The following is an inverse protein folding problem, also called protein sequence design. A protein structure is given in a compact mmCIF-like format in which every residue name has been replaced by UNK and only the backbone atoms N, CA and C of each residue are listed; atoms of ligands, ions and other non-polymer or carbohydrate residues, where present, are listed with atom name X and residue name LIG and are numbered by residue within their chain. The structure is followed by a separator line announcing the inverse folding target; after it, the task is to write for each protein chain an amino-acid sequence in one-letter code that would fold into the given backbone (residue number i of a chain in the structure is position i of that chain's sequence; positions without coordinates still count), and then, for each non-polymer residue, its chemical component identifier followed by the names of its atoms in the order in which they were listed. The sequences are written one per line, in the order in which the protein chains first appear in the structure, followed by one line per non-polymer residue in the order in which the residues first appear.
data_IF_689807604910
#
_entry.id   IF_689807604910
#
_cell.length_a   1.000
_cell.length_b   1.000
_cell.length_c   1.000
_cell.angle_alpha   90.00
_cell.angle_beta   90.00
_cell.angle_gamma   90.00
#
_symmetry.space_group_name_H-M   'P 1'
#
loop_
_entity.id
_entity.type
_entity.pdbx_description
1 polymer ?
#
# COMPACT_ATOMS: atom_id res chain seq x y z
N UNK A 1 26.38 -16.90 -10.55
CA UNK A 1 26.57 -18.16 -10.59
C UNK A 1 27.71 -17.80 -12.28
N UNK A 2 27.13 -17.67 -12.98
CA UNK A 2 28.06 -17.86 -14.58
C UNK A 2 28.94 -17.49 -14.75
N UNK A 3 29.26 -16.51 -13.87
CA UNK A 3 30.83 -16.07 -14.25
C UNK A 3 31.70 -16.50 -12.45
N UNK A 4 31.31 -16.89 -12.05
CA UNK A 4 32.32 -17.93 -10.83
C UNK A 4 32.02 -18.90 -10.50
N UNK A 5 31.57 -20.06 -11.26
CA UNK A 5 31.12 -21.30 -11.31
C UNK A 5 30.49 -21.95 -9.72
N UNK A 6 30.34 -20.60 -8.99
CA UNK A 6 29.56 -21.05 -7.90
C UNK A 6 28.18 -21.12 -7.73
N UNK A 7 27.71 -22.01 -6.39
CA UNK A 7 26.57 -22.38 -6.95
C UNK A 7 25.90 -21.37 -5.54
N UNK A 8 24.67 -21.32 -5.60
CA UNK A 8 23.76 -20.01 -4.72
C UNK A 8 23.41 -21.30 -3.27
N UNK A 9 23.45 -21.25 -2.12
CA UNK A 9 23.10 -21.93 -1.13
C UNK A 9 23.98 -23.48 -0.83
N UNK A 10 25.57 -23.17 -1.46
CA UNK A 10 26.22 -23.89 -1.46
C UNK A 10 27.36 -23.44 -1.13
N UNK A 11 28.01 -22.41 -1.90
CA UNK A 11 29.04 -21.57 -1.86
C UNK A 11 28.92 -20.06 -1.46
N UNK A 12 27.80 -19.45 -1.87
CA UNK A 12 27.22 -17.87 -1.01
C UNK A 12 25.77 -18.15 -1.00
N UNK A 13 25.34 -17.75 -0.27
CA UNK A 13 23.81 -17.17 -0.49
C UNK A 13 23.75 -15.60 -0.61
N UNK A 14 22.48 -15.28 -0.90
CA UNK A 14 21.83 -14.33 -1.67
C UNK A 14 21.37 -13.58 -0.34
N UNK A 15 21.24 -12.28 0.50
CA UNK A 15 20.62 -11.87 1.63
C UNK A 15 19.93 -10.26 0.64
N UNK A 16 18.16 -10.26 1.22
CA UNK A 16 17.77 -8.76 0.90
C UNK A 16 17.89 -7.95 2.27
N UNK A 17 19.00 -7.00 2.55
CA UNK A 17 18.70 -6.00 3.49
C UNK A 17 18.45 -4.83 3.44
N UNK A 18 17.17 -3.77 2.63
CA UNK A 18 16.92 -2.89 2.12
C UNK A 18 17.32 -1.53 3.41
N UNK A 19 17.69 -0.41 3.02
CA UNK A 19 17.88 0.13 3.87
C UNK A 19 16.89 1.20 3.11
N UNK A 20 16.11 2.52 4.69
CA UNK A 20 15.07 3.36 4.59
C UNK A 20 15.92 4.68 5.04
N UNK A 21 16.97 5.06 4.39
CA UNK A 21 17.89 5.99 4.56
C UNK A 21 17.10 7.42 3.78
N UNK A 22 17.15 8.42 4.51
CA UNK A 22 16.92 9.61 3.91
C UNK A 22 17.96 10.88 3.90
N UNK A 23 17.91 11.43 2.12
CA UNK A 23 19.29 12.26 1.88
C UNK A 23 19.19 13.18 3.52
N UNK A 24 20.55 13.38 3.49
CA UNK A 24 20.61 14.74 4.61
C UNK A 24 20.58 14.15 6.25
N UNK A 25 19.89 13.24 6.56
CA UNK A 25 19.79 12.59 7.76
C UNK A 25 20.25 10.83 7.70
N UNK A 26 20.88 10.36 6.54
CA UNK A 26 21.51 9.28 6.90
C UNK A 26 21.83 8.34 7.73
N UNK A 27 22.97 8.94 8.10
CA UNK A 27 23.44 8.62 9.71
C UNK A 27 22.52 8.63 10.63
N UNK A 28 21.79 9.53 11.08
CA UNK A 28 21.13 9.46 11.87
C UNK A 28 19.77 8.49 11.73
N UNK A 29 19.35 7.91 10.47
CA UNK A 29 18.40 7.04 10.60
C UNK A 29 18.77 6.22 10.40
N UNK A 30 20.11 5.83 10.24
CA UNK A 30 20.85 4.25 10.24
C UNK A 30 20.91 4.08 11.59
N UNK A 31 21.45 4.95 12.69
CA UNK A 31 21.44 4.28 14.15
C UNK A 31 19.60 4.39 14.66
N UNK A 32 18.63 5.23 14.11
CA UNK A 32 17.46 5.23 14.30
C UNK A 32 16.49 4.42 13.54
N UNK A 33 16.40 3.65 12.79
CA UNK A 33 15.97 2.54 12.22
C UNK A 33 14.16 2.49 12.48
N UNK A 34 13.10 2.92 12.09
CA UNK A 34 11.67 2.26 12.51
C UNK A 34 11.62 1.01 12.49
N UNK A 35 12.69 0.16 11.67
CA UNK A 35 12.35 -1.31 11.60
C UNK A 35 13.82 -1.52 10.47
N UNK A 36 14.27 -3.07 10.75
CA UNK A 36 15.83 -3.89 10.38
C UNK A 36 14.85 -4.79 9.75
N UNK A 37 14.73 -4.67 8.42
CA UNK A 37 14.45 -6.26 7.54
C UNK A 37 15.79 -6.89 7.29
N UNK A 38 15.44 -8.06 7.32
CA UNK A 38 16.41 -9.01 6.84
C UNK A 38 15.62 -10.24 5.89
N UNK A 39 15.94 -10.57 4.48
CA UNK A 39 15.52 -11.06 3.52
C UNK A 39 16.07 -12.50 2.94
N UNK A 40 15.91 -13.51 3.95
CA UNK A 40 16.79 -14.82 3.85
C UNK A 40 15.79 -15.83 3.73
N UNK A 41 16.30 -16.97 3.11
CA UNK A 41 15.52 -18.38 3.30
C UNK A 41 16.28 -19.39 3.74
N UNK A 42 17.67 -18.91 4.35
CA UNK A 42 18.81 -19.90 5.75
C UNK A 42 19.13 -18.54 7.18
N UNK A 43 18.14 -19.50 8.03
CA UNK A 43 18.63 -18.42 8.80
C UNK A 43 19.94 -18.24 9.64
N UNK A 44 20.79 -19.25 9.46
CA UNK A 44 22.27 -19.23 9.33
C UNK A 44 22.88 -17.83 9.24
N UNK A 45 22.56 -17.76 7.65
CA UNK A 45 23.05 -17.04 6.91
C UNK A 45 22.17 -15.40 7.79
N UNK A 46 21.06 -15.03 7.75
CA UNK A 46 20.09 -14.21 8.13
C UNK A 46 21.01 -13.46 9.68
N UNK A 47 21.39 -14.63 10.66
CA UNK A 47 22.23 -14.34 11.74
C UNK A 47 23.28 -13.51 11.68
N UNK A 48 23.68 -13.69 10.56
CA UNK A 48 25.18 -12.69 10.03
C UNK A 48 24.81 -11.40 9.85
N UNK A 49 23.67 -11.20 9.19
CA UNK A 49 23.37 -10.34 9.12
C UNK A 49 22.95 -9.32 10.23
N UNK A 50 22.21 -9.86 10.86
CA UNK A 50 21.54 -9.34 12.41
C UNK A 50 22.68 -8.92 13.01
N UNK A 51 23.66 -9.83 13.46
CA UNK A 51 24.79 -9.38 14.38
C UNK A 51 25.90 -7.33 13.68
N UNK A 52 25.14 -7.66 12.26
CA UNK A 52 25.78 -5.93 11.82
C UNK A 52 25.20 -4.55 12.77
N UNK A 53 23.83 -4.85 13.34
CA UNK A 53 23.07 -4.88 14.06
C UNK A 53 22.44 -4.60 15.63
N UNK A 54 23.66 -5.76 16.35
CA UNK A 54 23.79 -5.64 17.61
C UNK A 54 23.53 -3.99 18.80
N UNK A 55 24.32 -3.57 18.05
CA UNK A 55 24.17 -2.10 18.81
C UNK A 55 23.08 -0.86 18.47
N UNK A 56 21.76 -1.26 17.22
CA UNK A 56 20.78 -0.82 16.66
C UNK A 56 19.88 -1.12 17.67
N UNK A 57 19.08 -0.41 18.47
CA UNK A 57 17.23 -0.83 19.05
C UNK A 57 16.50 -0.47 17.95
N UNK A 58 16.73 -1.24 17.46
CA UNK A 58 14.83 -1.38 16.55
C UNK A 58 14.66 -2.73 16.62
N UNK A 59 13.31 -2.84 16.05
CA UNK A 59 12.44 -3.64 15.81
C UNK A 59 13.57 -4.36 14.55
N UNK A 60 13.97 -5.72 14.43
CA UNK A 60 14.30 -6.58 13.50
C UNK A 60 13.48 -7.79 13.07
N UNK A 61 12.83 -7.66 11.23
CA UNK A 61 12.02 -8.28 11.17
C UNK A 61 12.92 -9.45 10.25
N UNK A 62 13.16 -11.15 10.49
CA UNK A 62 13.79 -11.96 9.21
C UNK A 62 12.13 -12.57 8.37
N UNK A 63 11.93 -12.40 7.09
CA UNK A 63 11.44 -13.18 5.80
C UNK A 63 11.89 -13.58 5.27
N UNK A 64 10.92 -14.07 4.25
CA UNK A 64 11.82 -14.69 2.74
C UNK A 64 12.18 -13.85 2.18
N UNK A 65 13.16 -13.54 1.30
CA UNK A 65 14.04 -12.53 0.80
C UNK A 65 13.10 -11.90 -0.59
N UNK A 66 12.12 -12.30 -1.18
CA UNK A 66 11.23 -11.80 -1.98
C UNK A 66 10.49 -10.70 -1.37
N UNK A 67 9.79 -11.10 0.01
CA UNK A 67 8.69 -10.37 0.60
C UNK A 67 10.44 -9.09 0.87
N UNK A 68 11.03 -9.35 1.38
CA UNK A 68 11.94 -8.33 1.48
C UNK A 68 12.63 -7.56 0.74
N UNK A 69 12.52 -7.74 -0.39
CA UNK A 69 13.35 -6.95 -1.55
C UNK A 69 12.08 -6.48 -2.17
N UNK A 70 11.05 -6.52 -2.13
CA UNK A 70 9.72 -5.73 -2.79
C UNK A 70 9.45 -4.55 -1.56
N UNK A 71 9.91 -4.55 -0.89
CA UNK A 71 9.14 -3.62 0.55
C UNK A 71 10.32 -2.53 0.35
N UNK A 72 10.89 -2.30 0.03
CA UNK A 72 11.59 -0.74 -0.67
C UNK A 72 11.27 -0.05 -1.18
N UNK A 73 10.42 -1.14 -2.63
CA UNK A 73 9.73 -0.34 -3.98
C UNK A 73 8.55 0.02 -3.03
N UNK A 74 7.97 -0.73 -2.13
CA UNK A 74 6.46 -0.60 -1.79
C UNK A 74 6.22 0.81 -0.65
N UNK A 75 7.56 0.68 0.07
CA UNK A 75 7.31 1.78 1.07
C UNK A 75 7.71 3.29 0.17
N UNK A 76 8.70 3.27 -0.27
CA UNK A 76 9.10 4.36 -1.56
C UNK A 76 8.12 4.84 -2.24
N UNK A 77 7.07 4.14 -2.87
CA UNK A 77 5.82 4.34 -3.68
C UNK A 77 4.41 4.50 -2.72
N UNK A 78 4.58 4.09 -1.79
CA UNK A 78 3.48 4.71 -0.98
C UNK A 78 4.01 6.44 0.01
N UNK A 79 5.30 6.64 0.34
CA UNK A 79 5.69 8.14 0.33
C UNK A 79 5.61 8.50 -0.68
N UNK A 80 5.67 8.42 -2.26
CA UNK A 80 4.61 9.29 -3.60
C UNK A 80 3.57 9.45 -3.61
N UNK A 81 3.12 8.20 -2.96
CA UNK A 81 1.61 8.28 -3.39
C UNK A 81 1.39 8.92 -2.17
N UNK A 82 1.57 9.63 -0.86
CA UNK A 82 1.17 10.47 0.33
C UNK A 82 1.27 11.94 -0.39
N UNK A 83 2.36 12.16 -1.10
CA UNK A 83 2.95 13.36 -1.27
C UNK A 83 2.17 13.90 -2.17
N UNK A 84 1.95 12.43 -3.56
CA UNK A 84 1.13 13.39 -4.11
C UNK A 84 -0.40 13.47 -3.93
N UNK A 85 -1.01 12.75 -3.28
CA UNK A 85 -2.45 12.34 -2.65
C UNK A 85 -2.62 14.22 -1.96
N UNK A 86 -1.31 14.69 -0.98
CA UNK A 86 -1.78 15.85 -0.40
C UNK A 86 -1.44 16.90 -1.53
N UNK A 87 -0.82 17.04 -2.19
CA UNK A 87 -0.47 18.01 -3.25
C UNK A 87 -1.92 18.34 -4.26
N UNK A 88 -2.61 17.23 -4.93
CA UNK A 88 -3.71 17.21 -5.36
C UNK A 88 -4.69 17.96 -4.53
N UNK A 89 -5.33 17.08 -3.25
CA UNK A 89 -6.02 17.79 -2.59
C UNK A 89 -5.80 19.54 -2.07
N UNK A 90 -4.22 19.83 -2.43
CA UNK A 90 -3.44 21.23 -1.85
C UNK A 90 -3.93 22.18 -3.53
N UNK A 91 -3.99 21.46 -4.38
CA UNK A 91 -4.80 22.53 -6.26
C UNK A 91 -6.30 22.30 -5.80
N UNK A 92 -6.77 21.73 -5.35
CA UNK A 92 -8.20 22.09 -5.00
C UNK A 92 -8.77 22.78 -4.15
N UNK A 93 -7.87 23.12 -2.52
CA UNK A 93 -7.97 23.60 -1.73
C UNK A 93 -7.80 24.86 -2.04
N UNK A 94 -6.50 25.39 -3.00
CA UNK A 94 -6.35 26.82 -3.23
C UNK A 94 -7.37 27.49 -4.11
N UNK A 95 -7.88 26.50 -5.23
CA UNK A 95 -8.79 26.67 -5.95
C UNK A 95 -10.17 27.48 -5.29
N UNK A 96 -10.63 26.86 -4.17
CA UNK A 96 -11.79 27.37 -3.06
C UNK A 96 -11.16 28.10 -2.08
N UNK A 97 -9.95 28.78 -2.16
CA UNK A 97 -9.55 29.69 -1.47
C UNK A 97 -9.41 29.03 -0.13
N UNK A 98 -9.38 27.80 0.64
CA UNK A 98 -8.94 26.91 1.64
C UNK A 98 -7.66 26.42 2.12
N UNK A 99 -7.30 26.76 3.09
CA UNK A 99 -5.91 26.47 3.48
C UNK A 99 -5.60 24.66 4.12
N UNK A 100 -5.09 24.48 2.71
CA UNK A 100 -4.74 23.00 2.48
C UNK A 100 -3.45 22.71 3.83
N UNK A 101 -3.02 23.52 4.55
CA UNK A 101 -1.92 22.86 5.12
C UNK A 101 -3.00 22.62 6.49
N UNK A 102 -3.91 23.33 6.94
CA UNK A 102 -4.65 23.24 8.05
C UNK A 102 -5.78 21.68 7.73
N UNK A 103 -6.27 21.53 6.53
CA UNK A 103 -6.61 20.48 6.14
C UNK A 103 -5.69 19.41 6.10
N UNK A 104 -4.60 19.41 5.65
CA UNK A 104 -3.41 18.10 6.16
C UNK A 104 -3.49 17.73 7.51
N UNK A 105 -2.98 18.85 8.03
CA UNK A 105 -3.35 18.81 9.55
C UNK A 105 -4.37 17.99 10.64
N UNK A 106 -5.38 18.33 10.21
CA UNK A 106 -6.76 17.86 10.37
C UNK A 106 -6.78 16.17 10.00
N UNK A 107 -6.48 16.10 8.74
CA UNK A 107 -6.09 14.43 8.45
C UNK A 107 -5.25 13.82 9.40
N UNK A 108 -3.89 14.10 9.20
CA UNK A 108 -3.52 13.44 10.00
C UNK A 108 -3.25 13.39 11.89
N UNK A 109 -4.39 14.14 12.10
CA UNK A 109 -4.78 13.67 13.57
C UNK A 109 -5.62 12.28 13.59
N UNK A 110 -6.36 11.82 12.61
CA UNK A 110 -6.67 10.57 12.75
C UNK A 110 -5.75 9.06 12.71
N UNK A 111 -5.58 8.98 14.00
CA UNK A 111 -4.62 7.75 14.13
C UNK A 111 -5.17 6.42 13.95
N UNK A 112 -6.38 6.26 14.37
CA UNK A 112 -7.53 5.27 14.09
C UNK A 112 -7.77 4.47 12.76
N UNK A 113 -7.44 5.39 11.83
CA UNK A 113 -8.28 5.04 10.04
C UNK A 113 -6.91 5.75 9.28
N UNK A 114 -7.08 7.14 9.58
CA UNK A 114 -6.22 7.91 8.11
C UNK A 114 -4.91 7.40 8.15
N UNK A 115 -4.43 7.22 9.54
CA UNK A 115 -2.96 6.88 9.80
C UNK A 115 -2.52 6.09 10.97
N UNK A 116 -2.46 4.64 10.10
CA UNK A 116 -2.62 3.43 11.03
C UNK A 116 -2.83 2.43 9.69
N UNK A 117 -2.79 0.98 10.51
CA UNK A 117 -2.89 -0.18 9.32
C UNK A 117 -4.14 -0.15 8.98
N UNK A 118 -5.28 0.54 9.36
CA UNK A 118 -6.15 0.31 8.23
C UNK A 118 -6.44 0.39 7.15
N UNK A 119 -7.27 -0.57 6.53
CA UNK A 119 -7.63 -0.57 4.70
C UNK A 119 -6.49 -0.91 4.32
N UNK A 120 -4.91 -1.04 4.82
CA UNK A 120 -3.93 -1.12 4.27
C UNK A 120 -4.19 -3.27 3.93
N UNK A 121 -4.88 -3.38 4.01
CA UNK A 121 -4.54 -5.14 3.83
C UNK A 121 -5.20 -5.42 2.37
N UNK A 122 -4.39 -6.49 1.60
CA UNK A 122 -5.08 -6.87 -0.19
C UNK A 122 -6.57 -7.08 0.58
N UNK A 123 -7.14 -6.74 -0.38
CA UNK A 123 -8.38 -7.21 -0.61
C UNK A 123 -9.34 -7.06 -1.82
N UNK A 124 -10.88 -7.76 -1.96
CA UNK A 124 -11.73 -7.40 -2.83
C UNK A 124 -11.81 -6.45 -3.02
N UNK A 125 -12.33 -5.23 -4.05
CA UNK A 125 -12.89 -4.04 -4.30
C UNK A 125 -13.96 -3.42 -3.62
N UNK A 126 -13.55 -1.83 -2.80
CA UNK A 126 -14.53 -1.76 -1.41
C UNK A 126 -16.07 -1.27 -2.64
N UNK A 127 -17.30 -1.24 -1.31
CA UNK A 127 -18.25 -0.91 -2.22
C UNK A 127 -19.35 0.24 -0.50
N UNK A 128 -20.26 0.35 -1.15
CA UNK A 128 -21.09 1.33 0.23
C UNK A 128 -21.34 2.66 -0.22
N UNK A 129 -22.13 3.43 0.55
CA UNK A 129 -22.94 4.48 0.01
C UNK A 129 -21.88 5.92 0.14
N UNK A 130 -20.58 5.59 1.40
CA UNK A 130 -19.65 6.43 1.70
C UNK A 130 -18.64 6.91 0.70
N UNK A 131 -17.92 5.89 0.34
CA UNK A 131 -16.45 5.93 -0.33
C UNK A 131 -16.81 6.33 -1.89
N UNK A 132 -17.82 5.66 -2.62
CA UNK A 132 -17.99 5.59 -4.20
C UNK A 132 -18.44 7.07 -3.97
N UNK A 133 -19.57 7.47 -3.42
CA UNK A 133 -20.01 8.55 -3.31
C UNK A 133 -19.10 10.46 -3.36
N UNK A 134 -18.58 10.05 -1.84
CA UNK A 134 -17.64 11.04 -1.87
C UNK A 134 -16.36 11.20 -2.48
N UNK A 135 -16.10 10.17 -3.25
CA UNK A 135 -14.91 9.95 -4.06
C UNK A 135 -15.48 10.95 -5.61
N UNK A 136 -17.33 10.89 -5.95
CA UNK A 136 -17.27 11.24 -7.36
C UNK A 136 -17.59 12.43 -6.94
N UNK A 137 -17.92 12.86 -5.61
CA UNK A 137 -18.02 14.30 -4.98
C UNK A 137 -16.83 14.77 -5.32
N UNK A 138 -15.70 15.01 -4.71
CA UNK A 138 -14.87 15.54 -4.40
C UNK A 138 -13.91 15.40 -6.29
N UNK A 139 -14.55 14.50 -7.12
CA UNK A 139 -13.94 14.28 -8.32
C UNK A 139 -14.87 15.61 -8.82
N UNK A 140 -15.72 15.97 -8.78
CA UNK A 140 -16.89 16.42 -9.65
C UNK A 140 -16.27 17.74 -9.08
N UNK A 141 -16.00 18.45 -7.62
CA UNK A 141 -15.79 19.50 -7.35
C UNK A 141 -14.30 19.72 -7.98
N UNK A 142 -13.53 18.99 -8.31
CA UNK A 142 -11.98 19.65 -9.02
C UNK A 142 -12.28 19.80 -10.22
N UNK A 143 -13.14 19.02 -11.16
CA UNK A 143 -13.79 19.45 -12.26
C UNK A 143 -14.12 20.59 -12.42
N UNK A 144 -14.92 21.04 -11.72
CA UNK A 144 -15.50 22.59 -11.47
C UNK A 144 -15.15 23.36 -11.61
N UNK A 145 -13.69 23.31 -11.03
CA UNK A 145 -12.90 24.33 -10.59
C UNK A 145 -11.61 24.14 -11.39
N UNK A 146 -11.47 23.51 -12.86
CA UNK A 146 -10.35 23.23 -13.75
C UNK A 146 -9.20 22.47 -13.16
N UNK A 147 -9.12 21.48 -12.00
CA UNK A 147 -8.36 20.93 -11.45
C UNK A 147 -8.20 19.69 -11.49
N UNK A 148 -6.81 19.22 -12.44
CA UNK A 148 -7.03 17.80 -12.45
C UNK A 148 -6.14 17.35 -11.29
N UNK A 149 -6.47 16.10 -10.95
CA UNK A 149 -6.63 15.06 -9.83
C UNK A 149 -6.77 13.72 -10.57
N UNK A 150 -5.35 13.24 -11.04
CA UNK A 150 -4.97 12.14 -11.84
C UNK A 150 -5.11 10.69 -10.61
N UNK A 151 -4.76 11.03 -9.55
CA UNK A 151 -4.65 10.21 -8.59
C UNK A 151 -5.96 9.56 -7.96
N UNK A 152 -6.80 10.74 -7.37
CA UNK A 152 -7.81 11.00 -7.29
C UNK A 152 -8.80 10.19 -7.99
N UNK A 153 -8.89 10.92 -9.36
CA UNK A 153 -9.43 9.85 -10.48
C UNK A 153 -9.20 8.91 -11.05
N UNK A 154 -7.66 7.64 -10.49
CA UNK A 154 -7.39 6.89 -11.02
C UNK A 154 -8.37 5.83 -9.65
N UNK A 155 -8.59 6.01 -8.52
CA UNK A 155 -8.91 5.09 -7.49
C UNK A 155 -10.53 4.87 -7.69
N UNK A 156 -11.09 4.97 -8.21
CA UNK A 156 -12.58 4.18 -8.85
C UNK A 156 -12.19 3.49 -10.28
N UNK A 157 -11.07 3.95 -11.19
CA UNK A 157 -10.76 2.53 -12.21
C UNK A 157 -10.46 1.72 -11.53
N UNK A 158 -8.92 1.66 -10.38
CA UNK A 158 -8.59 0.65 -9.29
C UNK A 158 -9.06 -0.42 -9.13
N UNK A 159 -10.64 0.34 -8.39
CA UNK A 159 -11.34 -0.51 -7.63
C UNK A 159 -12.34 -1.29 -8.79
N UNK A 160 -12.36 -1.06 -9.68
CA UNK A 160 -13.66 -1.70 -10.74
C UNK A 160 -12.25 -2.55 -11.23
N UNK A 161 -10.96 -2.26 -11.57
CA UNK A 161 -10.25 -3.79 -11.91
C UNK A 161 -10.33 -4.69 -10.60
N UNK A 162 -10.20 -4.19 -10.00
CA UNK A 162 -10.05 -5.46 -8.66
C UNK A 162 -11.46 -6.25 -8.65
N UNK A 163 -13.01 -5.90 -9.39
CA UNK A 163 -13.94 -6.52 -9.68
C UNK A 163 -13.59 -7.27 -10.64
N UNK A 164 -12.92 -6.22 -11.89
CA UNK A 164 -12.79 -7.44 -13.56
C UNK A 164 -11.89 -8.44 -12.83
N UNK A 165 -10.72 -8.44 -12.11
CA UNK A 165 -10.16 -9.06 -11.42
C UNK A 165 -10.67 -10.81 -11.18
N UNK A 166 -11.75 -10.77 -10.07
CA UNK A 166 -12.18 -11.40 -9.48
C UNK A 166 -12.98 -12.22 -10.33
N UNK A 167 -14.27 -11.41 -11.20
CA UNK A 167 -14.53 -12.28 -12.66
C UNK A 167 -14.04 -13.14 -13.22
N UNK A 168 -12.83 -12.52 -13.52
CA UNK A 168 -11.83 -13.03 -14.72
C UNK A 168 -11.30 -14.35 -14.07
N UNK A 169 -11.14 -14.14 -12.58
CA UNK A 169 -10.61 -15.61 -11.50
C UNK A 169 -11.46 -16.73 -11.29
N UNK A 170 -12.59 -16.18 -11.66
CA UNK A 170 -14.19 -17.28 -11.38
C UNK A 170 -14.38 -17.75 -12.91
N UNK A 171 -14.14 -17.25 -13.49
CA UNK A 171 -14.25 -17.72 -15.06
C UNK A 171 -13.22 -18.72 -15.70
N UNK A 172 -12.44 -18.42 -15.33
CA UNK A 172 -10.57 -18.98 -15.45
C UNK A 172 -10.63 -21.26 -14.52
N UNK A 173 -11.67 -20.83 -13.92
CA UNK A 173 -12.18 -22.21 -12.81
C UNK A 173 -13.13 -22.87 -13.86
N UNK A 174 -13.41 -22.31 -14.87
CA UNK A 174 -14.69 -23.35 -16.05
C UNK A 174 -15.32 -24.02 -15.16
N UNK A 175 -16.04 -23.72 -14.11
CA UNK A 175 -16.99 -24.20 -13.53
C UNK A 175 -18.59 -23.26 -14.00
N UNK A 176 -19.66 -24.60 -14.20
CA UNK A 176 -21.02 -24.24 -14.37
C UNK A 176 -21.79 -23.63 -13.16
N UNK A 177 -21.20 -24.12 -12.00
CA UNK A 177 -22.20 -23.76 -11.15
C UNK A 177 -20.92 -22.99 -10.15
N UNK A 178 -21.51 -21.80 -9.44
CA UNK A 178 -20.52 -20.82 -8.47
C UNK A 178 -21.76 -20.34 -7.41
N UNK A 179 -21.34 -20.87 -6.30
CA UNK A 179 -22.10 -20.40 -4.94
C UNK A 179 -21.33 -19.24 -4.49
N UNK A 180 -21.96 -17.97 -4.47
CA UNK A 180 -21.59 -16.84 -3.83
C UNK A 180 -22.18 -16.53 -2.34
N UNK A 181 -21.27 -16.50 -1.55
CA UNK A 181 -22.36 -16.34 -0.06
C UNK A 181 -21.82 -15.13 0.44
N UNK A 182 -22.73 -14.33 0.58
CA UNK A 182 -22.95 -12.71 1.24
C UNK A 182 -23.07 -12.08 -0.28
N UNK A 183 -23.44 -10.98 0.09
CA UNK A 183 -23.64 -9.84 -1.12
C UNK A 183 -23.64 -8.73 -0.50
N UNK A 184 -23.52 -8.22 0.66
CA UNK A 184 -23.42 -6.95 1.61
C UNK A 184 -21.96 -6.71 1.08
N UNK A 185 -21.32 -4.89 1.41
CA UNK A 185 -20.03 -4.82 0.86
C UNK A 185 -19.16 -4.76 2.05
N UNK A 186 -19.81 -4.95 2.96
CA UNK A 186 -19.08 -4.96 4.58
C UNK A 186 -19.67 -6.10 5.57
N UNK A 187 -19.20 -7.15 6.32
CA UNK A 187 -19.77 -7.60 7.41
C UNK A 187 -20.74 -7.23 8.01
N UNK A 188 -21.61 -7.79 8.70
CA UNK A 188 -22.54 -7.68 10.17
C UNK A 188 -23.15 -5.97 9.09
N UNK A 189 -23.77 -6.01 8.08
CA UNK A 189 -24.89 -4.99 7.47
C UNK A 189 -25.79 -5.73 6.39
N UNK A 190 -26.67 -5.19 6.37
CA UNK A 190 -27.61 -6.16 5.09
C UNK A 190 -27.75 -4.82 3.76
N UNK A 191 -26.62 -3.94 3.93
CA UNK A 191 -26.50 -2.98 2.75
C UNK A 191 -26.18 -3.49 1.51
N UNK A 192 -26.34 -3.34 0.50
CA UNK A 192 -26.28 -3.53 -1.06
C UNK A 192 -25.68 -2.61 -1.68
N UNK A 193 -25.65 -1.37 -1.29
CA UNK A 193 -25.41 0.05 -2.21
C UNK A 193 -24.31 -0.30 -2.75
N UNK A 194 -23.95 -0.56 -3.67
CA UNK A 194 -22.71 -0.32 -4.48
C UNK A 194 -21.72 -1.30 -4.23
N UNK A 195 -22.47 -2.41 -3.92
CA UNK A 195 -21.67 -3.79 -3.14
C UNK A 195 -20.99 -4.61 -4.85
N UNK A 196 -19.69 -4.42 -4.24
CA UNK A 196 -19.17 -4.76 -5.97
C UNK A 196 -19.22 -6.36 -5.82
N UNK A 197 -19.52 -7.31 -5.17
CA UNK A 197 -20.65 -8.67 -5.24
C UNK A 197 -21.61 -8.78 -5.85
N UNK A 198 -22.92 -7.13 -5.98
CA UNK A 198 -23.54 -7.29 -6.47
C UNK A 198 -23.22 -7.29 -8.01
N UNK A 199 -22.28 -6.42 -8.55
CA UNK A 199 -21.56 -6.05 -9.75
C UNK A 199 -21.01 -7.42 -10.59
N UNK A 200 -20.25 -8.24 -9.46
CA UNK A 200 -19.86 -9.55 -9.77
C UNK A 200 -20.77 -10.62 -10.20
#
# INVERSE_FOLDING_TARGET
ENNSGKKKNENFSVIANPEFLREGTAIKDYFNPPLILVGSNNRKYALKIISLYEDIKSELIVEDRKTIEIMKYVNNTFHALKISFANEVGNICKSLDIDSRKVMELLVKDKQLNISSYYLKPGFAYGGSCLPKDLKGFQSLAHENNIKVPIIASINKTNTIQTERALQLICSLKKKKVLMIGLSFKSNTDDLRNSPYVEL
#
